data_IF_105193904171
#
_entry.id   IF_105193904171
#
_cell.length_a   1.000
_cell.length_b   1.000
_cell.length_c   1.000
_cell.angle_alpha   90.00
_cell.angle_beta   90.00
_cell.angle_gamma   90.00
#
_symmetry.space_group_name_H-M   'P 1'
#
loop_
_entity.id
_entity.type
_entity.pdbx_description
1 polymer ?
#
# COMPACT_ATOMS: atom_id res chain seq x y z
N UNK A 1 -6.88 -8.78 2.35
CA UNK A 1 -6.66 -9.16 3.74
C UNK A 1 -7.31 -9.17 4.61
N UNK A 2 -7.16 -10.06 5.72
CA UNK A 2 -8.18 -9.93 7.17
C UNK A 2 -7.98 -9.14 7.85
N UNK A 3 -7.99 -8.03 7.99
CA UNK A 3 -8.47 -6.32 8.48
C UNK A 3 -9.45 -6.10 7.62
N UNK A 4 -9.34 -5.86 6.58
CA UNK A 4 -10.14 -4.84 5.23
C UNK A 4 -12.13 -5.76 5.89
N UNK A 5 -11.81 -7.38 5.87
CA UNK A 5 -12.61 -8.22 5.91
C UNK A 5 -13.52 -7.91 7.85
N UNK A 6 -12.45 -7.77 8.35
CA UNK A 6 -12.58 -8.31 9.92
C UNK A 6 -11.81 -7.25 10.66
N UNK A 7 -11.71 -6.14 10.81
CA UNK A 7 -10.81 -4.85 11.23
C UNK A 7 -11.19 -5.14 12.74
N UNK A 8 -12.09 -5.69 13.53
CA UNK A 8 -11.87 -5.62 15.19
C UNK A 8 -10.68 -6.22 15.76
N UNK A 9 -10.18 -7.26 15.41
CA UNK A 9 -8.63 -7.66 16.19
C UNK A 9 -7.32 -6.06 15.94
N UNK A 10 -7.73 -5.76 15.05
CA UNK A 10 -6.45 -4.42 14.13
C UNK A 10 -6.92 -3.47 15.42
N UNK A 11 -8.31 -2.55 15.44
CA UNK A 11 -8.96 -1.77 16.11
C UNK A 11 -8.56 -2.02 17.70
N UNK A 12 -9.12 -3.32 17.97
CA UNK A 12 -8.42 -3.49 19.51
C UNK A 12 -6.95 -3.55 19.57
N UNK A 13 -6.00 -3.50 18.88
CA UNK A 13 -4.29 -3.00 19.01
C UNK A 13 -4.20 -1.61 19.02
N UNK A 14 -4.94 -0.92 17.68
CA UNK A 14 -5.06 -0.06 17.61
C UNK A 14 -4.88 1.05 18.76
N UNK A 15 -6.29 1.01 19.32
CA UNK A 15 -6.96 1.45 20.51
C UNK A 15 -6.08 1.26 21.72
N UNK A 16 -5.41 0.37 21.90
CA UNK A 16 -4.27 0.20 23.13
C UNK A 16 -3.08 0.70 23.00
N UNK A 17 -2.99 1.17 21.56
CA UNK A 17 -1.28 1.96 21.46
C UNK A 17 -2.04 3.10 21.30
N UNK A 18 -3.33 4.12 21.10
CA UNK A 18 -3.57 5.35 21.13
C UNK A 18 -5.15 4.72 21.25
N UNK A 19 -5.30 5.12 22.88
CA UNK A 19 -6.71 5.52 23.26
C UNK A 19 -7.45 6.39 22.88
N UNK A 20 -7.21 7.72 22.22
CA UNK A 20 -7.81 8.48 21.39
C UNK A 20 -8.50 8.06 20.14
N UNK A 21 -7.98 6.79 20.00
CA UNK A 21 -8.86 6.32 18.34
C UNK A 21 -10.18 5.77 18.79
N UNK A 22 -10.93 6.86 18.03
CA UNK A 22 -11.92 6.31 18.38
C UNK A 22 -12.66 5.33 17.73
N UNK A 23 -13.36 4.36 18.10
CA UNK A 23 -14.71 3.42 16.88
C UNK A 23 -14.76 4.04 15.94
N UNK A 24 -15.59 5.33 16.12
CA UNK A 24 -16.26 6.37 14.54
C UNK A 24 -15.06 6.75 13.57
N UNK A 25 -13.81 7.25 14.28
CA UNK A 25 -13.13 7.64 13.20
C UNK A 25 -11.68 6.33 12.62
N UNK A 26 -11.87 5.28 13.14
CA UNK A 26 -11.76 3.99 12.87
C UNK A 26 -12.50 3.61 12.08
N UNK A 27 -13.71 3.50 11.92
CA UNK A 27 -14.68 2.95 11.04
C UNK A 27 -14.69 3.76 9.16
N UNK A 28 -14.63 4.97 9.81
CA UNK A 28 -14.25 6.29 8.63
C UNK A 28 -13.11 5.70 7.68
N UNK A 29 -12.53 5.87 8.83
CA UNK A 29 -10.98 5.77 8.10
C UNK A 29 -10.72 4.36 7.38
N UNK A 30 -11.30 3.39 7.58
CA UNK A 30 -11.98 1.95 6.79
C UNK A 30 -12.34 2.19 5.75
N UNK A 31 -13.99 2.93 5.84
CA UNK A 31 -14.23 2.81 4.81
C UNK A 31 -13.80 4.17 3.49
N UNK A 32 -13.36 4.59 4.04
CA UNK A 32 -12.44 5.69 3.02
C UNK A 32 -11.62 4.95 2.34
N UNK A 33 -10.75 3.79 2.96
CA UNK A 33 -9.60 3.17 2.60
C UNK A 33 -10.56 1.87 1.21
N UNK A 34 -11.49 1.54 1.89
CA UNK A 34 -12.20 0.78 0.46
C UNK A 34 -12.99 1.50 -0.43
N UNK A 35 -13.38 2.56 0.06
CA UNK A 35 -13.89 3.44 -1.52
C UNK A 35 -13.45 3.74 -2.27
N UNK A 36 -11.87 4.39 -1.99
CA UNK A 36 -10.92 4.94 -2.75
C UNK A 36 -10.17 3.70 -3.14
N UNK A 37 -10.24 2.59 -2.86
CA UNK A 37 -9.03 1.60 -3.13
C UNK A 37 -7.98 1.49 -2.93
N UNK A 38 -7.56 2.19 -1.76
CA UNK A 38 -6.18 2.61 -1.48
C UNK A 38 -5.34 1.23 -1.39
N UNK A 39 -5.77 0.37 -0.67
CA UNK A 39 -4.78 -1.09 -0.31
C UNK A 39 -4.68 -1.86 -1.69
N UNK A 40 -5.80 -2.40 -2.13
CA UNK A 40 -6.72 -3.10 -2.83
C UNK A 40 -7.14 -3.15 -4.05
N UNK A 41 -6.22 -2.27 -4.96
CA UNK A 41 -6.14 -1.48 -6.02
C UNK A 41 -5.05 -1.95 -7.11
N UNK A 42 -5.67 -1.34 -8.38
CA UNK A 42 -4.44 -1.72 -9.26
C UNK A 42 -3.78 -3.20 -9.20
N UNK A 43 -2.35 -3.38 -9.56
CA UNK A 43 -1.72 -4.75 -9.48
C UNK A 43 -2.00 -5.33 -8.05
N UNK A 44 -2.00 -4.68 -7.05
CA UNK A 44 -2.78 -5.53 -5.66
C UNK A 44 -3.93 -6.35 -6.07
N UNK A 45 -4.80 -6.40 -6.72
CA UNK A 45 -6.09 -7.03 -7.35
C UNK A 45 -5.53 -8.38 -7.74
N UNK A 46 -4.41 -8.45 -8.39
CA UNK A 46 -3.81 -9.66 -9.08
C UNK A 46 -2.71 -10.33 -8.66
N UNK A 47 -2.07 -9.51 -7.36
CA UNK A 47 -0.98 -9.79 -7.28
C UNK A 47 -0.78 -9.71 -5.86
N UNK A 48 -1.90 -9.58 -5.39
CA UNK A 48 -1.71 -9.28 -3.48
C UNK A 48 -1.76 -8.40 -2.98
N UNK A 49 -2.19 -7.40 -2.02
CA UNK A 49 -1.70 -6.09 -1.18
C UNK A 49 -0.08 -6.54 -0.67
N UNK A 50 0.69 -5.20 -1.14
CA UNK A 50 1.89 -5.22 -0.67
C UNK A 50 2.49 -5.45 -2.06
N UNK A 51 1.60 -5.71 -3.30
CA UNK A 51 2.40 -6.27 -4.89
C UNK A 51 3.30 -4.69 -5.40
N UNK A 52 4.70 -5.20 -5.99
CA UNK A 52 5.80 -4.04 -6.14
C UNK A 52 5.99 -4.53 -7.63
N UNK A 53 5.83 -4.04 -8.98
CA UNK A 53 6.92 -4.56 -9.79
C UNK A 53 7.58 -3.65 -10.87
N UNK A 54 8.84 -4.16 -11.23
CA UNK A 54 9.73 -3.45 -11.92
C UNK A 54 9.04 -2.34 -13.00
N UNK A 55 8.21 -2.79 -13.43
CA UNK A 55 7.40 -2.16 -14.39
C UNK A 55 6.94 -0.56 -13.74
N UNK A 56 6.12 -1.12 -12.35
CA UNK A 56 5.63 0.39 -11.97
C UNK A 56 6.82 1.02 -11.42
N UNK A 57 8.03 0.58 -10.90
CA UNK A 57 8.93 1.52 -10.42
C UNK A 57 9.88 2.11 -11.51
N UNK A 58 9.85 1.57 -12.70
CA UNK A 58 10.12 2.32 -13.97
C UNK A 58 9.07 3.50 -14.51
N UNK A 59 7.46 3.11 -14.12
CA UNK A 59 6.99 4.11 -14.36
C UNK A 59 6.89 5.83 -13.59
N UNK A 60 7.48 5.25 -12.62
CA UNK A 60 6.99 6.06 -11.59
C UNK A 60 8.56 7.05 -11.42
N UNK A 61 9.66 6.42 -11.83
CA UNK A 61 10.75 7.39 -12.41
C UNK A 61 10.50 7.98 -13.31
N UNK A 62 10.21 7.33 -14.61
CA UNK A 62 9.89 8.30 -15.40
C UNK A 62 8.94 9.58 -15.46
N UNK A 63 7.88 9.21 -14.56
CA UNK A 63 6.94 10.66 -14.26
C UNK A 63 7.52 11.52 -13.34
N UNK A 64 8.52 11.28 -12.77
CA UNK A 64 9.56 12.23 -11.73
C UNK A 64 10.65 12.97 -12.62
N UNK A 65 10.97 11.79 -13.21
CA UNK A 65 12.43 12.63 -14.74
C UNK A 65 11.65 13.71 -15.44
N UNK A 66 10.32 13.48 -15.57
CA UNK A 66 9.48 14.03 -16.70
C UNK A 66 9.05 15.35 -15.80
N UNK A 67 8.74 15.11 -14.68
CA UNK A 67 8.73 16.16 -13.81
C UNK A 67 10.06 17.01 -13.76
N UNK A 68 11.12 16.93 -14.05
CA UNK A 68 12.46 17.40 -13.37
C UNK A 68 12.79 17.38 -11.94
N UNK A 69 12.76 16.12 -11.24
CA UNK A 69 12.50 16.08 -9.78
C UNK A 69 13.64 15.08 -9.51
N UNK A 70 14.18 13.84 -10.64
CA UNK A 70 14.74 13.78 -10.32
C UNK A 70 15.96 13.42 -11.75
N UNK A 71 17.64 12.72 -11.94
CA UNK A 71 18.13 12.76 -13.02
C UNK A 71 17.79 11.18 -14.03
N UNK A 72 17.55 11.26 -15.19
CA UNK A 72 17.47 9.85 -15.82
C UNK A 72 17.68 8.64 -15.57
N UNK A 73 19.98 8.85 -15.09
CA UNK A 73 20.54 7.60 -14.56
C UNK A 73 20.38 7.01 -13.35
N UNK A 74 19.78 8.04 -12.82
CA UNK A 74 19.27 7.45 -10.98
C UNK A 74 19.39 5.76 -11.54
N UNK A 75 20.28 5.56 -10.34
CA UNK A 75 19.88 3.44 -10.31
C UNK A 75 19.19 3.50 -9.38
N UNK A 76 17.52 3.47 -9.65
CA UNK A 76 16.22 3.24 -8.87
C UNK A 76 16.09 1.44 -9.03
N UNK A 77 16.95 1.07 -9.21
CA UNK A 77 17.01 -1.11 -8.95
C UNK A 77 17.88 -0.85 -7.38
N UNK A 78 18.20 -0.19 -6.75
CA UNK A 78 19.07 0.25 -5.85
C UNK A 78 17.85 0.41 -4.40
N UNK A 79 16.69 1.09 -5.07
CA UNK A 79 15.86 1.91 -4.13
C UNK A 79 14.63 0.48 -3.77
N UNK A 80 14.85 -0.77 -4.17
CA UNK A 80 13.81 -2.07 -3.87
C UNK A 80 13.82 -2.90 -4.29
N UNK A 81 13.49 -4.09 -3.38
CA UNK A 81 13.43 -5.16 -3.67
C UNK A 81 12.38 -5.95 -4.09
N UNK A 82 12.47 -7.22 -4.53
CA UNK A 82 10.69 -7.40 -4.73
C UNK A 82 10.88 -8.66 -4.08
N UNK A 83 11.98 -9.75 -3.88
CA UNK A 83 12.07 -10.95 -3.37
C UNK A 83 11.28 -11.44 -1.77
N UNK A 84 10.84 -10.42 -1.06
CA UNK A 84 10.35 -10.01 0.36
C UNK A 84 8.91 -10.70 -0.01
N UNK A 85 8.23 -10.05 -1.16
CA UNK A 85 6.85 -10.09 -1.71
C UNK A 85 6.07 -11.15 -1.51
N UNK A 86 4.85 -11.52 -1.12
CA UNK A 86 4.27 -12.31 -0.93
C UNK A 86 3.40 -13.17 -2.16
N UNK A 87 4.14 -14.49 -2.20
CA UNK A 87 3.29 -15.05 -3.44
C UNK A 87 2.45 -14.95 -3.63
N UNK A 88 1.99 -15.13 -4.64
CA UNK A 88 0.16 -15.22 -4.98
C UNK A 88 -0.55 -16.08 -3.58
N UNK A 89 -1.37 -15.17 -3.19
CA UNK A 89 -2.63 -16.16 -2.16
C UNK A 89 -3.48 -17.05 -3.71
N UNK A 90 -2.96 -17.74 -3.72
CA UNK A 90 -3.75 -19.26 -4.20
C UNK A 90 -5.38 -19.08 -3.25
#
# INVERSE_FOLDING_TARGET
ASYLQNPKPGFAAIKRLNPEMSDELMNYGLQQMKDMGLVDSGDAKILGIGAMTHERWKAFHASLVEGKLFPQDLPIEKAYRLDFLPQKAN
#
